data_IF_796462864274
#
_entry.id   IF_796462864274
#
_cell.length_a   1.000
_cell.length_b   1.000
_cell.length_c   1.000
_cell.angle_alpha   90.00
_cell.angle_beta   90.00
_cell.angle_gamma   90.00
#
_symmetry.space_group_name_H-M   'P 1'
#
loop_
_entity.id
_entity.type
_entity.pdbx_description
1 polymer ?
#
# COMPACT_ATOMS: atom_id res chain seq x y z
N UNK A 1 -2.56 -14.21 5.30
CA UNK A 1 -2.45 -12.70 4.43
C UNK A 1 -3.17 -11.32 5.54
N UNK A 2 -2.19 -10.66 6.31
CA UNK A 2 -2.89 -9.45 6.88
C UNK A 2 -2.39 -8.18 6.19
N UNK A 3 -3.71 -7.49 6.41
CA UNK A 3 -3.97 -6.23 5.86
C UNK A 3 -3.66 -5.19 7.04
N UNK A 4 -2.83 -4.81 7.03
CA UNK A 4 -2.56 -3.47 8.34
C UNK A 4 -3.19 -1.67 7.63
N UNK A 5 -3.98 -0.92 8.05
CA UNK A 5 -3.92 0.46 7.63
C UNK A 5 -3.79 1.38 8.72
N UNK A 6 -2.35 2.19 8.48
CA UNK A 6 -2.37 3.01 9.64
C UNK A 6 -3.01 4.47 9.50
N UNK A 7 -4.07 4.71 10.64
CA UNK A 7 -4.84 5.79 10.15
C UNK A 7 -4.04 6.91 10.46
N UNK A 8 -2.87 7.91 9.80
CA UNK A 8 -2.67 8.78 10.08
C UNK A 8 -2.80 10.48 9.63
N UNK A 9 -3.23 10.85 10.93
CA UNK A 9 -3.34 12.13 10.98
C UNK A 9 -2.99 13.58 9.80
N UNK A 10 -4.17 13.93 8.57
CA UNK A 10 -3.58 14.71 7.42
C UNK A 10 -2.48 15.67 7.25
N UNK A 11 -1.26 15.54 8.87
CA UNK A 11 -0.19 15.94 8.03
C UNK A 11 1.21 15.08 7.36
N UNK A 12 1.21 13.56 7.41
CA UNK A 12 1.63 13.20 6.05
C UNK A 12 0.69 12.70 4.93
N UNK A 13 0.42 13.79 4.12
CA UNK A 13 0.24 13.62 3.10
C UNK A 13 0.79 12.27 2.08
N UNK A 14 1.94 12.01 2.24
CA UNK A 14 2.92 10.95 1.45
C UNK A 14 2.38 9.43 2.08
N UNK A 15 1.89 9.20 2.74
CA UNK A 15 1.17 7.96 3.53
C UNK A 15 -0.08 7.75 3.07
N UNK A 16 -0.34 8.67 2.68
CA UNK A 16 -2.20 8.88 2.93
C UNK A 16 -3.05 7.48 1.78
N UNK A 17 -3.18 6.53 2.77
CA UNK A 17 -3.50 5.16 1.79
C UNK A 17 -2.79 4.30 1.46
N UNK A 18 -1.78 4.50 1.79
CA UNK A 18 -1.06 2.89 2.22
C UNK A 18 -1.17 2.26 2.71
N UNK A 19 -1.39 0.76 2.65
CA UNK A 19 -2.06 -0.44 3.26
C UNK A 19 -0.17 -1.42 3.36
N UNK A 20 0.31 -2.06 4.80
CA UNK A 20 0.87 -2.67 5.36
C UNK A 20 0.23 -4.02 4.94
N UNK A 21 1.14 -4.83 3.73
CA UNK A 21 0.41 -6.23 4.09
C UNK A 21 1.64 -6.94 4.35
N UNK A 22 0.93 -8.18 5.39
CA UNK A 22 2.38 -9.55 6.40
C UNK A 22 1.68 -10.57 5.35
N UNK A 23 2.57 -11.11 4.78
CA UNK A 23 2.49 -12.45 4.69
C UNK A 23 3.21 -13.43 5.29
N UNK A 24 2.11 -13.61 6.38
CA UNK A 24 2.70 -14.60 7.44
C UNK A 24 3.11 -15.55 7.00
N UNK A 25 2.46 -16.46 6.20
CA UNK A 25 2.49 -17.64 5.74
C UNK A 25 2.69 -18.13 4.22
N UNK A 26 3.28 -18.76 3.60
CA UNK A 26 3.65 -19.08 2.50
C UNK A 26 3.93 -20.39 2.33
N UNK A 27 3.46 -21.11 1.65
CA UNK A 27 4.07 -22.83 1.12
C UNK A 27 4.93 -22.96 0.40
N UNK A 28 4.61 -22.04 -0.59
CA UNK A 28 5.98 -22.32 -2.14
C UNK A 28 6.31 -21.01 -2.10
N UNK A 29 7.04 -20.32 -1.34
CA UNK A 29 8.01 -18.83 -0.69
C UNK A 29 7.81 -18.29 0.44
N UNK A 30 8.72 -17.26 -0.02
CA UNK A 30 9.06 -16.39 1.38
C UNK A 30 8.12 -15.89 1.88
N UNK A 31 7.86 -15.81 3.47
CA UNK A 31 7.10 -15.00 3.68
C UNK A 31 7.89 -13.38 3.73
N UNK A 32 7.07 -12.48 4.21
CA UNK A 32 7.42 -10.75 4.02
C UNK A 32 6.55 -10.03 4.62
N UNK A 33 6.98 -8.66 4.00
CA UNK A 33 6.09 -7.59 4.10
C UNK A 33 6.24 -6.46 3.29
N UNK A 34 5.46 -6.41 2.47
CA UNK A 34 5.05 -5.47 1.36
C UNK A 34 4.20 -3.89 1.49
N UNK A 35 4.00 -2.66 1.01
CA UNK A 35 3.14 -1.97 1.00
C UNK A 35 2.44 -1.68 -0.49
N UNK A 36 1.47 -1.34 -0.33
CA UNK A 36 0.69 -0.92 -1.67
C UNK A 36 -0.20 0.11 -1.39
N UNK A 37 -0.30 0.54 -2.43
CA UNK A 37 -1.53 2.13 -2.40
C UNK A 37 -2.78 1.43 -2.66
N UNK A 38 -3.91 2.11 -1.47
CA UNK A 38 -4.81 1.73 -1.73
C UNK A 38 -5.99 3.06 -2.25
N UNK A 39 -6.72 3.18 -3.57
CA UNK A 39 -7.53 4.07 -3.75
C UNK A 39 -8.94 3.44 -3.83
N UNK A 40 -9.26 4.64 -2.22
CA UNK A 40 -11.07 4.28 -1.82
C UNK A 40 -11.89 4.09 -3.12
N UNK A 41 -11.81 5.58 -3.90
CA UNK A 41 -12.45 5.23 -5.12
C UNK A 41 -13.11 4.76 -5.86
N UNK A 42 -12.01 4.19 -6.45
CA UNK A 42 -11.61 2.75 -7.12
C UNK A 42 -11.77 1.32 -6.23
N UNK A 43 -11.62 1.47 -5.32
CA UNK A 43 -11.08 0.11 -4.73
C UNK A 43 -10.73 -1.15 -5.28
N UNK A 44 -9.28 -0.21 -5.42
CA UNK A 44 -8.54 -0.83 -6.41
C UNK A 44 -6.56 -0.41 -5.68
N UNK A 45 -5.88 -1.42 -5.90
CA UNK A 45 -3.99 -1.58 -5.20
C UNK A 45 -3.73 -0.92 -6.41
N UNK A 46 -2.64 -0.46 -5.93
CA UNK A 46 -1.20 -0.06 -7.29
C UNK A 46 0.06 -0.12 -6.16
N UNK A 47 0.90 -0.83 -6.91
CA UNK A 47 2.15 -1.21 -6.45
C UNK A 47 2.90 0.39 -6.70
N UNK A 48 3.49 0.90 -4.90
CA UNK A 48 4.30 2.13 -4.60
C UNK A 48 4.85 2.62 -6.15
N UNK A 49 5.52 1.46 -6.75
CA UNK A 49 6.40 1.82 -7.61
C UNK A 49 5.99 2.59 -8.77
N UNK A 50 5.07 2.26 -9.22
CA UNK A 50 3.75 2.29 -10.56
C UNK A 50 3.26 3.57 -10.46
N UNK A 51 3.39 4.40 -9.17
CA UNK A 51 3.03 5.63 -9.37
C UNK A 51 3.76 6.59 -10.18
N UNK A 52 3.60 7.01 -11.48
CA UNK A 52 4.49 8.08 -12.23
C UNK A 52 3.73 8.94 -11.63
N UNK A 53 5.03 9.98 -11.15
CA UNK A 53 4.84 11.03 -10.89
C UNK A 53 4.82 12.14 -12.05
N UNK A 54 3.63 11.96 -13.08
CA UNK A 54 4.36 12.10 -14.56
C UNK A 54 2.70 13.19 -14.75
N UNK A 55 1.63 13.34 -13.86
CA UNK A 55 0.57 14.09 -13.72
C UNK A 55 0.52 15.24 -12.47
N UNK A 56 1.59 16.12 -12.44
CA UNK A 56 1.44 17.01 -11.68
C UNK A 56 2.85 18.05 -12.29
N UNK A 57 2.56 17.97 -13.75
CA UNK A 57 2.74 19.64 -14.57
C UNK A 57 2.28 19.60 -15.49
#
# INVERSE_FOLDING_TARGET
MILYKEDIQKHDQTKYNNIDIMICKNRNGPTGSCQLYFSPESTKFYNIHDIKIDQLT
#
